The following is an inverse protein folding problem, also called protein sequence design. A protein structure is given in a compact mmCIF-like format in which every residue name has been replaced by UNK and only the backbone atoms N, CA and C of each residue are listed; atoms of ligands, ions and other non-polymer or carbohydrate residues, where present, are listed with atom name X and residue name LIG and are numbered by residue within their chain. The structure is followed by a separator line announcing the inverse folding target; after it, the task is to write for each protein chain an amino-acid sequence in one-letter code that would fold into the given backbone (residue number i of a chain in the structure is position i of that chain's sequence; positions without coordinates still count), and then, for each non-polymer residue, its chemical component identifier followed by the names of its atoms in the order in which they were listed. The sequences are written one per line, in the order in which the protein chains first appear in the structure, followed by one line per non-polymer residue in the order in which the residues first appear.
data_IF_722956181582
#
_entry.id   IF_722956181582
#
_cell.length_a   1.000
_cell.length_b   1.000
_cell.length_c   1.000
_cell.angle_alpha   90.00
_cell.angle_beta   90.00
_cell.angle_gamma   90.00
#
_symmetry.space_group_name_H-M   'P 1'
#
loop_
_entity.id
_entity.type
_entity.pdbx_description
1 polymer ?
#
# COMPACT_ATOMS: atom_id res chain seq x y z
N UNK A 1 12.59 -1.88 18.30
CA UNK A 1 13.76 -1.01 18.71
C UNK A 1 13.65 0.20 19.56
N UNK A 2 14.45 1.04 20.32
CA UNK A 2 14.73 1.78 21.45
C UNK A 2 14.42 3.20 20.65
N UNK A 3 13.52 3.97 21.49
CA UNK A 3 13.43 5.38 20.72
C UNK A 3 13.74 6.31 22.19
N UNK A 4 14.77 7.53 22.55
CA UNK A 4 14.65 8.09 23.97
C UNK A 4 13.07 9.44 23.75
N UNK A 5 12.50 9.06 24.68
CA UNK A 5 11.69 10.27 24.75
C UNK A 5 11.31 10.70 26.19
N UNK A 6 11.28 11.92 26.04
CA UNK A 6 11.65 12.92 27.41
C UNK A 6 12.94 12.29 28.42
N UNK A 7 13.76 12.24 27.72
CA UNK A 7 15.05 11.88 28.04
C UNK A 7 15.09 10.13 28.54
N UNK A 8 14.35 9.10 28.40
CA UNK A 8 14.49 8.09 28.82
C UNK A 8 13.79 7.18 27.94
N UNK A 9 14.47 5.77 27.74
CA UNK A 9 14.16 5.12 26.92
C UNK A 9 13.29 3.83 26.61
N UNK A 10 12.42 3.90 25.58
CA UNK A 10 11.16 3.20 25.65
C UNK A 10 11.10 2.49 24.27
N UNK A 11 10.51 1.22 24.17
CA UNK A 11 10.25 0.99 23.04
C UNK A 11 9.34 1.39 21.73
N UNK A 12 10.02 1.30 20.89
CA UNK A 12 9.26 1.36 19.59
C UNK A 12 8.80 0.52 18.88
N UNK A 13 7.86 -0.02 18.03
CA UNK A 13 7.63 -1.12 17.30
C UNK A 13 6.69 -0.23 16.08
N UNK A 14 8.05 -0.01 14.89
CA UNK A 14 7.06 -0.11 13.66
C UNK A 14 6.52 -0.99 13.05
N UNK A 15 5.27 -0.28 12.72
CA UNK A 15 4.18 -1.32 12.11
C UNK A 15 3.23 -1.16 11.34
N UNK A 16 3.67 -1.63 9.90
CA UNK A 16 3.38 -1.77 8.42
C UNK A 16 1.67 -2.13 8.86
N UNK A 17 0.78 -2.79 9.68
CA UNK A 17 -0.13 -3.37 9.76
C UNK A 17 -1.48 -2.14 10.43
N UNK A 18 -0.99 -1.18 10.62
CA UNK A 18 -1.49 -0.07 11.23
C UNK A 18 -1.11 1.46 10.59
N UNK A 19 -2.07 1.52 10.18
CA UNK A 19 -2.48 3.15 9.67
C UNK A 19 -1.81 4.14 10.23
N UNK A 20 -2.63 4.10 11.71
CA UNK A 20 -2.32 5.18 12.49
C UNK A 20 -1.21 4.90 13.80
N UNK A 21 -0.42 5.89 14.38
CA UNK A 21 0.04 5.22 15.44
C UNK A 21 -0.37 5.63 16.91
N UNK A 22 -0.27 4.39 17.50
CA UNK A 22 -0.99 3.92 18.55
C UNK A 22 0.06 3.69 19.63
N UNK A 23 -0.53 4.11 21.06
CA UNK A 23 -0.12 3.95 22.81
C UNK A 23 -0.71 3.54 23.18
N UNK A 24 -0.65 2.11 24.22
CA UNK A 24 -1.36 1.85 25.38
C UNK A 24 -1.68 2.69 26.11
N UNK A 25 -3.17 3.28 27.06
CA UNK A 25 -3.62 3.74 28.31
C UNK A 25 -2.28 3.03 29.49
N UNK A 26 -2.30 1.77 29.65
CA UNK A 26 -1.63 0.66 30.44
C UNK A 26 -0.24 1.32 30.34
N UNK A 27 -0.06 1.36 29.20
CA UNK A 27 1.76 1.40 29.52
C UNK A 27 2.07 3.19 29.20
N UNK A 28 1.23 4.40 29.09
CA UNK A 28 1.48 5.53 29.77
C UNK A 28 1.58 6.20 31.46
N UNK A 29 0.17 4.89 31.80
CA UNK A 29 0.33 5.58 33.12
C UNK A 29 1.07 4.86 34.06
N UNK A 30 1.99 3.57 33.55
CA UNK A 30 3.32 3.18 34.35
C UNK A 30 4.66 4.03 34.24
N UNK A 31 4.57 4.58 32.74
CA UNK A 31 5.59 5.30 32.60
C UNK A 31 6.09 6.69 32.57
N UNK A 32 5.03 7.18 32.38
CA UNK A 32 4.64 8.96 31.99
C UNK A 32 3.66 9.31 33.09
N UNK A 33 4.37 10.77 33.88
CA UNK A 33 3.56 10.94 35.08
C UNK A 33 2.64 12.40 34.39
N UNK A 34 1.40 12.19 35.09
CA UNK A 34 0.47 13.48 34.67
C UNK A 34 0.10 13.45 32.66
N UNK A 35 0.37 12.35 32.39
CA UNK A 35 0.09 12.24 30.33
C UNK A 35 -1.40 12.43 30.14
N UNK A 36 -2.19 12.48 30.82
CA UNK A 36 -3.43 12.89 30.21
C UNK A 36 -3.93 14.34 30.25
N UNK A 37 -2.91 15.42 30.88
CA UNK A 37 -2.74 16.74 30.97
C UNK A 37 -2.22 17.09 29.21
N UNK A 38 -1.95 16.18 28.86
CA UNK A 38 -1.32 16.29 27.41
C UNK A 38 -1.92 15.77 26.25
N UNK A 39 -3.00 15.50 26.61
CA UNK A 39 -4.22 14.23 25.59
C UNK A 39 -5.01 15.71 25.24
N UNK A 40 -5.09 15.50 23.94
CA UNK A 40 -5.70 16.30 23.09
C UNK A 40 -7.26 15.42 22.36
N UNK A 41 -8.26 15.65 23.12
CA UNK A 41 -9.23 14.91 22.93
C UNK A 41 -9.51 14.78 21.26
N UNK A 42 -9.54 13.61 21.05
CA UNK A 42 -10.09 13.76 19.76
C UNK A 42 -11.58 13.51 19.13
N UNK A 43 -12.31 14.26 17.76
CA UNK A 43 -13.71 13.36 17.86
C UNK A 43 -13.38 12.18 17.70
N UNK A 44 -14.89 11.43 17.96
CA UNK A 44 -15.18 9.70 18.60
C UNK A 44 -14.82 9.60 17.17
N UNK A 45 -13.39 8.81 16.44
CA UNK A 45 -12.77 8.03 16.16
C UNK A 45 -13.08 6.73 16.44
N UNK A 46 -13.48 5.36 15.52
CA UNK A 46 -13.49 4.48 15.60
C UNK A 46 -12.66 3.48 15.09
N UNK A 47 -11.89 3.17 15.84
CA UNK A 47 -10.44 2.00 15.67
C UNK A 47 -11.01 0.51 15.76
N UNK A 48 -10.57 0.04 15.22
CA UNK A 48 -10.32 -1.52 14.72
C UNK A 48 -9.14 -2.54 14.71
N UNK A 49 -9.21 -3.06 15.29
CA UNK A 49 -7.90 -4.13 15.33
C UNK A 49 -8.14 -6.07 14.87
N UNK A 50 -7.52 -6.73 14.46
CA UNK A 50 -7.78 -7.98 14.41
C UNK A 50 -8.69 -8.55 15.35
N UNK A 51 -8.54 -8.12 16.71
CA UNK A 51 -9.33 -8.83 17.83
C UNK A 51 -10.93 -8.19 18.17
N UNK A 52 -10.92 -7.05 16.99
CA UNK A 52 -12.54 -5.91 17.55
C UNK A 52 -12.23 -4.49 17.09
N UNK A 53 -13.32 -3.98 17.76
CA UNK A 53 -13.78 -2.70 18.28
C UNK A 53 -12.87 -2.29 19.20
N UNK A 54 -11.93 -0.70 18.85
CA UNK A 54 -10.90 -0.22 20.24
C UNK A 54 -11.76 0.78 20.86
N UNK A 55 -11.52 1.23 21.91
CA UNK A 55 -11.95 1.90 22.39
C UNK A 55 -10.63 3.34 22.03
N UNK A 56 -10.86 4.68 22.02
CA UNK A 56 -9.60 5.75 21.91
C UNK A 56 -10.02 6.63 23.07
N UNK A 57 -8.88 7.45 23.55
CA UNK A 57 -9.19 8.69 24.49
C UNK A 57 -9.12 9.70 24.27
N UNK A 58 -7.81 9.77 23.25
CA UNK A 58 -7.36 10.88 22.91
C UNK A 58 -5.97 10.58 21.62
N UNK A 59 -5.90 11.96 21.51
CA UNK A 59 -4.33 11.92 20.83
C UNK A 59 -3.21 12.65 21.75
N UNK A 60 -2.20 12.23 21.83
CA UNK A 60 -1.30 12.55 22.34
C UNK A 60 0.23 13.17 21.30
N UNK A 61 0.64 14.15 21.18
CA UNK A 61 1.85 14.46 20.46
C UNK A 61 2.85 14.20 21.58
N UNK A 62 4.13 13.56 20.80
CA UNK A 62 5.40 13.08 21.42
C UNK A 62 6.55 13.28 21.11
N UNK A 63 7.70 13.90 21.23
CA UNK A 63 8.56 13.99 20.64
C UNK A 63 9.35 12.63 20.79
N UNK A 64 9.81 11.95 19.59
CA UNK A 64 10.68 10.81 19.54
C UNK A 64 12.02 10.98 18.80
N UNK A 65 13.07 10.12 19.53
CA UNK A 65 14.07 10.54 19.28
C UNK A 65 14.69 8.95 18.95
N UNK A 66 15.41 8.93 17.66
CA UNK A 66 16.17 7.65 17.31
C UNK A 66 17.03 7.97 16.92
N UNK A 67 17.88 7.12 18.27
CA UNK A 67 19.77 7.65 18.11
C UNK A 67 20.11 6.74 16.89
N UNK A 68 21.23 7.63 15.89
CA UNK A 68 22.09 7.16 15.02
C UNK A 68 23.26 7.51 14.97
N UNK A 69 24.19 6.68 14.19
CA UNK A 69 25.63 7.45 14.36
C UNK A 69 26.10 8.67 13.88
N UNK A 70 24.98 8.69 12.24
CA UNK A 70 25.15 10.09 11.96
C UNK A 70 24.61 11.41 11.97
N UNK A 71 23.98 11.13 13.19
CA UNK A 71 22.83 11.85 13.24
C UNK A 71 21.77 11.15 14.04
N UNK A 72 20.77 11.91 14.95
CA UNK A 72 19.75 11.42 15.61
C UNK A 72 18.72 12.19 14.90
N UNK A 73 17.38 10.71 14.70
CA UNK A 73 16.39 11.08 13.57
C UNK A 73 15.04 11.65 14.77
N UNK A 74 14.73 12.79 14.58
CA UNK A 74 14.09 13.25 15.33
C UNK A 74 12.46 13.32 14.60
N UNK A 75 11.93 12.84 15.49
CA UNK A 75 10.15 12.85 14.59
C UNK A 75 9.04 13.23 15.75
N UNK A 76 8.11 14.05 15.38
CA UNK A 76 7.04 14.06 15.93
C UNK A 76 5.72 13.42 15.88
N UNK A 77 5.22 12.18 15.94
CA UNK A 77 4.43 11.69 15.89
C UNK A 77 3.36 11.89 16.98
N UNK A 78 1.55 11.84 16.69
CA UNK A 78 0.46 11.95 17.35
C UNK A 78 0.38 10.46 17.23
N UNK A 79 0.57 10.07 18.25
CA UNK A 79 -0.10 8.14 19.17
C UNK A 79 -1.32 8.59 19.25
N UNK A 80 -2.21 8.14 19.18
CA UNK A 80 -3.72 7.73 19.61
C UNK A 80 -3.89 6.98 20.82
N UNK A 81 -3.75 7.21 21.45
CA UNK A 81 -4.16 6.44 22.94
C UNK A 81 -5.11 5.55 23.28
N UNK A 82 -4.89 4.41 23.45
CA UNK A 82 -6.14 3.45 23.41
C UNK A 82 -6.52 2.79 24.73
N UNK A 83 -7.31 2.26 25.37
CA UNK A 83 -7.84 2.18 26.33
C UNK A 83 -7.77 0.44 26.43
N UNK A 84 -8.33 -0.21 25.24
CA UNK A 84 -8.06 -1.81 25.21
C UNK A 84 -6.74 -2.35 24.49
N UNK A 85 -6.22 -1.63 24.59
CA UNK A 85 -4.47 -2.30 23.67
C UNK A 85 -3.64 -2.88 24.72
N UNK A 86 -3.05 -3.57 24.35
CA UNK A 86 -1.92 -4.48 24.79
C UNK A 86 -0.87 -4.92 24.34
N UNK A 87 0.14 -3.15 24.45
CA UNK A 87 1.21 -3.01 24.10
C UNK A 87 2.11 -2.20 24.98
N UNK A 88 3.09 -2.73 24.84
CA UNK A 88 4.48 -2.35 25.70
C UNK A 88 5.50 -1.45 24.98
N UNK A 89 4.94 -0.30 24.43
CA UNK A 89 5.56 0.67 24.15
C UNK A 89 4.62 1.32 23.06
N UNK A 90 5.54 2.30 22.25
CA UNK A 90 5.22 3.17 21.23
C UNK A 90 4.69 1.91 19.78
N UNK A 91 3.44 2.57 18.93
CA UNK A 91 3.72 1.78 17.79
C UNK A 91 3.64 2.77 16.66
N UNK A 92 4.65 2.89 15.78
CA UNK A 92 4.90 3.99 14.42
C UNK A 92 4.04 3.24 13.36
N UNK A 93 2.72 3.69 13.31
CA UNK A 93 2.04 3.35 12.12
C UNK A 93 2.68 3.71 10.42
N UNK A 94 1.88 3.61 9.39
CA UNK A 94 2.12 4.16 7.99
C UNK A 94 1.69 5.54 7.61
N UNK A 95 1.27 5.74 8.39
CA UNK A 95 1.17 7.43 8.46
C UNK A 95 2.45 8.34 8.67
N UNK A 96 2.96 8.11 9.52
CA UNK A 96 4.40 8.25 9.63
C UNK A 96 5.66 7.78 8.94
N UNK A 97 5.39 6.62 8.78
CA UNK A 97 6.65 5.66 8.11
C UNK A 97 6.19 6.45 6.44
N UNK A 98 5.70 6.80 5.56
CA UNK A 98 5.17 7.31 4.61
C UNK A 98 5.55 8.79 4.58
N UNK A 99 5.14 9.54 6.01
CA UNK A 99 5.57 11.49 6.00
C UNK A 99 6.75 11.50 6.23
N UNK A 100 7.66 10.77 6.72
CA UNK A 100 8.90 10.64 7.02
C UNK A 100 10.05 9.34 6.45
N UNK A 101 9.51 9.12 5.46
CA UNK A 101 10.27 7.94 4.42
C UNK A 101 10.95 6.65 4.86
N UNK A 102 10.30 6.31 5.82
CA UNK A 102 10.53 5.20 7.15
C UNK A 102 10.60 4.32 6.30
N UNK A 103 11.73 3.00 5.76
CA UNK A 103 11.04 2.15 4.70
C UNK A 103 11.41 0.52 6.09
N UNK A 104 10.94 -0.20 6.27
CA UNK A 104 11.27 -1.39 7.03
C UNK A 104 11.09 -2.51 6.15
N UNK A 105 12.81 -3.04 6.38
CA UNK A 105 13.26 -4.01 5.19
C UNK A 105 13.67 -4.95 6.57
N UNK A 106 12.87 -6.23 6.10
CA UNK A 106 13.35 -7.65 6.80
C UNK A 106 14.55 -7.83 6.06
N UNK A 107 15.21 -8.40 6.79
CA UNK A 107 16.49 -8.76 6.35
C UNK A 107 16.13 -9.97 5.33
N UNK A 108 15.31 -10.55 5.39
CA UNK A 108 14.74 -11.22 4.00
C UNK A 108 14.55 -11.04 2.97
N UNK A 109 13.90 -9.96 2.70
CA UNK A 109 13.62 -9.47 1.72
C UNK A 109 14.81 -8.33 1.08
N UNK A 110 16.06 -8.69 1.58
CA UNK A 110 17.54 -8.40 1.01
C UNK A 110 17.75 -9.92 0.51
N UNK A 111 16.94 -10.87 0.83
CA UNK A 111 17.04 -12.45 0.28
C UNK A 111 15.67 -12.50 -1.17
N UNK A 112 14.83 -11.57 -1.23
CA UNK A 112 14.03 -11.52 -2.60
C UNK A 112 14.99 -11.25 -3.45
N UNK A 113 15.92 -10.41 -3.35
CA UNK A 113 16.51 -10.14 -4.76
C UNK A 113 17.44 -11.08 -4.81
N UNK A 114 18.02 -12.03 -3.86
CA UNK A 114 18.72 -13.42 -4.25
C UNK A 114 17.75 -14.60 -5.23
N UNK A 115 16.64 -13.82 -5.57
CA UNK A 115 16.36 -15.09 -6.73
C UNK A 115 16.58 -14.45 -7.95
N UNK A 116 16.88 -13.40 -8.34
CA UNK A 116 18.10 -13.01 -9.21
C UNK A 116 19.12 -13.31 -8.89
N UNK A 117 19.38 -14.40 -9.82
CA UNK A 117 21.48 -15.03 -9.87
C UNK A 117 21.98 -13.72 -10.11
N UNK A 118 22.72 -13.44 -9.48
CA UNK A 118 23.82 -12.58 -9.33
C UNK A 118 24.90 -13.26 -9.85
N UNK A 119 25.18 -13.14 -10.75
CA UNK A 119 26.43 -13.85 -11.35
C UNK A 119 27.72 -13.88 -10.62
N UNK A 120 27.93 -15.34 -10.08
CA UNK A 120 29.09 -16.02 -9.33
C UNK A 120 30.00 -14.97 -9.38
N UNK A 121 30.54 -14.57 -10.54
CA UNK A 121 31.92 -13.29 -10.52
C UNK A 121 31.61 -12.33 -10.09
N UNK A 122 30.49 -11.91 -9.30
CA UNK A 122 30.45 -10.83 -8.38
C UNK A 122 30.87 -10.43 -7.33
N UNK A 123 31.95 -9.97 -6.43
CA UNK A 123 32.20 -9.72 -5.47
C UNK A 123 31.22 -9.17 -4.92
N UNK A 124 31.56 -9.02 -3.27
CA UNK A 124 30.69 -8.43 -1.82
C UNK A 124 30.30 -6.91 -2.60
N UNK A 125 31.44 -6.44 -3.10
CA UNK A 125 31.50 -4.90 -3.33
C UNK A 125 30.61 -4.44 -4.44
N UNK A 126 31.06 -5.48 -5.20
CA UNK A 126 29.63 -4.81 -6.97
C UNK A 126 28.27 -5.41 -6.31
N UNK A 127 28.29 -6.29 -5.61
CA UNK A 127 26.75 -6.67 -5.40
C UNK A 127 26.34 -5.45 -4.55
N UNK A 128 26.80 -4.97 -3.44
CA UNK A 128 26.39 -4.18 -3.09
C UNK A 128 26.32 -2.21 -3.53
N UNK A 129 26.89 -2.26 -4.62
CA UNK A 129 27.14 -0.77 -5.36
C UNK A 129 25.46 -1.01 -6.54
N UNK A 130 25.63 -2.42 -6.84
CA UNK A 130 24.68 -2.94 -8.13
C UNK A 130 23.16 -2.57 -6.97
N UNK A 131 23.01 -3.32 -5.96
CA UNK A 131 21.66 -3.04 -5.28
C UNK A 131 21.19 -2.05 -5.23
N UNK A 132 22.52 -0.93 -4.85
CA UNK A 132 21.87 0.51 -4.39
C UNK A 132 21.48 1.20 -5.96
N UNK A 133 22.27 0.83 -7.24
CA UNK A 133 21.87 1.18 -8.20
C UNK A 133 20.46 1.01 -8.64
N UNK A 134 19.80 -0.48 -8.51
CA UNK A 134 18.66 -0.49 -8.80
C UNK A 134 17.67 -0.57 -7.97
N UNK A 135 18.13 -0.22 -6.68
CA UNK A 135 17.22 0.01 -5.59
C UNK A 135 17.19 2.06 -5.63
N UNK A 136 17.61 2.65 -6.09
CA UNK A 136 17.95 4.08 -6.87
C UNK A 136 16.53 4.18 -8.26
N UNK A 137 16.44 2.96 -8.72
CA UNK A 137 15.72 3.22 -9.84
C UNK A 137 14.73 1.98 -9.63
N UNK A 138 14.09 2.00 -8.50
CA UNK A 138 12.74 0.85 -8.53
C UNK A 138 11.99 1.13 -9.28
N UNK A 139 11.15 2.38 -9.28
CA UNK A 139 9.84 2.83 -10.22
C UNK A 139 10.25 2.33 -11.73
N UNK A 140 11.28 1.92 -12.28
CA UNK A 140 11.92 0.99 -13.57
C UNK A 140 11.36 0.05 -13.89
N UNK A 141 11.20 -0.82 -12.83
CA UNK A 141 11.14 -2.54 -13.03
C UNK A 141 9.59 -2.37 -12.85
N UNK A 142 8.98 -3.43 -13.96
CA UNK A 142 7.64 -3.76 -13.67
C UNK A 142 7.47 -4.96 -12.42
N UNK A 143 5.86 -4.77 -12.32
CA UNK A 143 5.89 -4.99 -10.58
C UNK A 143 4.64 -5.63 -10.96
N UNK A 144 4.32 -6.61 -10.58
CA UNK A 144 3.01 -8.12 -10.95
C UNK A 144 1.80 -7.35 -10.96
N UNK A 145 1.23 -5.86 -10.65
CA UNK A 145 -0.04 -5.10 -10.55
C UNK A 145 0.67 -4.01 -12.27
N UNK A 146 2.13 -3.68 -12.35
CA UNK A 146 2.44 -2.83 -13.06
C UNK A 146 3.26 -3.32 -13.87
N UNK A 147 3.14 -4.32 -14.96
CA UNK A 147 3.78 -5.35 -16.05
C UNK A 147 4.72 -4.04 -16.72
N UNK A 148 4.12 -2.76 -16.73
CA UNK A 148 5.14 -1.71 -17.90
C UNK A 148 5.02 -0.67 -16.14
N UNK A 149 6.27 -0.55 -15.80
CA UNK A 149 6.68 0.35 -14.69
C UNK A 149 6.94 1.94 -15.11
N UNK A 150 6.68 2.88 -14.63
CA UNK A 150 6.86 4.16 -14.63
C UNK A 150 8.36 4.73 -15.82
N UNK A 151 8.38 4.07 -16.65
CA UNK A 151 9.62 4.84 -17.43
C UNK A 151 8.80 5.57 -18.49
N UNK A 152 9.56 6.95 -18.03
CA UNK A 152 8.58 7.62 -18.30
C UNK A 152 9.61 8.31 -20.16
N UNK A 153 8.84 8.71 -21.34
CA UNK A 153 9.32 8.77 -22.74
C UNK A 153 9.92 7.54 -23.22
N UNK A 154 9.30 6.44 -23.43
CA UNK A 154 9.16 5.67 -24.68
C UNK A 154 7.63 5.52 -24.73
N UNK A 155 7.49 6.50 -25.90
CA UNK A 155 5.87 5.94 -27.14
C UNK A 155 6.17 4.38 -27.25
N UNK A 156 5.42 3.65 -26.68
CA UNK A 156 5.27 1.79 -26.83
C UNK A 156 4.41 2.43 -28.31
N UNK A 157 5.10 1.78 -29.16
CA UNK A 157 4.90 1.88 -30.57
C UNK A 157 4.51 0.52 -30.84
N UNK A 158 3.13 0.21 -30.24
CA UNK A 158 2.42 -1.07 -30.58
C UNK A 158 2.15 -1.58 -32.09
N UNK A 159 3.02 -2.13 -32.40
CA UNK A 159 2.94 -2.65 -33.77
C UNK A 159 2.08 -3.81 -33.51
N UNK A 160 0.80 -3.46 -34.00
CA UNK A 160 -0.58 -4.42 -33.77
C UNK A 160 0.24 -4.98 -35.63
N UNK A 161 0.71 -6.22 -35.35
CA UNK A 161 1.48 -6.83 -36.63
C UNK A 161 -0.73 -7.70 -37.04
N UNK A 162 -1.24 -6.62 -38.10
CA UNK A 162 -2.53 -7.11 -38.39
C UNK A 162 -2.02 -7.79 -39.83
N UNK A 163 -1.32 -8.49 -40.17
CA UNK A 163 -0.61 -9.53 -41.26
C UNK A 163 -1.20 -10.67 -41.19
N UNK A 164 -2.43 -11.40 -42.25
CA UNK A 164 -2.35 -12.77 -41.98
C UNK A 164 -0.96 -13.75 -42.00
N UNK A 165 -1.37 -14.67 -41.58
CA UNK A 165 -1.79 -14.77 -40.51
C UNK A 165 -2.08 -15.08 -39.25
N UNK A 166 -3.24 -14.65 -39.08
CA UNK A 166 -3.01 -14.52 -37.10
C UNK A 166 -2.98 -15.38 -36.40
N UNK A 167 -2.53 -15.20 -35.08
CA UNK A 167 -2.75 -15.99 -33.93
C UNK A 167 -3.50 -16.93 -34.01
N UNK A 168 -3.20 -18.25 -33.73
CA UNK A 168 -4.93 -19.13 -34.05
C UNK A 168 -5.49 -19.04 -32.28
N UNK A 169 -5.50 -18.16 -31.51
CA UNK A 169 -6.76 -17.61 -30.23
C UNK A 169 -7.03 -16.38 -30.88
N UNK A 170 -6.63 -15.43 -31.81
CA UNK A 170 -7.64 -14.71 -32.58
C UNK A 170 -8.45 -15.07 -32.98
N UNK A 171 -8.34 -16.22 -33.63
CA UNK A 171 -9.57 -16.66 -35.23
C UNK A 171 -10.46 -16.96 -34.63
N UNK A 172 -10.31 -17.67 -32.77
CA UNK A 172 -11.15 -17.50 -32.39
C UNK A 172 -12.75 -17.16 -32.05
N UNK A 173 -14.30 -17.32 -32.82
CA UNK A 173 -14.89 -16.34 -32.65
C UNK A 173 -15.30 -15.58 -31.19
N UNK A 174 -15.49 -14.58 -31.10
CA UNK A 174 -15.53 -13.85 -29.40
C UNK A 174 -16.53 -14.98 -28.38
N UNK A 175 -16.21 -14.38 -27.40
CA UNK A 175 -16.49 -15.36 -26.36
C UNK A 175 -18.10 -15.04 -26.12
N UNK A 176 -19.26 -16.25 -25.79
CA UNK A 176 -20.42 -16.06 -25.66
C UNK A 176 -20.34 -14.98 -24.32
N UNK A 177 -21.52 -13.92 -24.33
CA UNK A 177 -22.03 -13.59 -23.15
C UNK A 177 -22.43 -14.57 -22.22
N UNK A 178 -22.10 -14.03 -21.03
CA UNK A 178 -22.23 -14.73 -19.84
C UNK A 178 -24.14 -14.59 -20.07
N UNK A 179 -24.42 -15.58 -19.34
CA UNK A 179 -26.61 -15.98 -18.95
C UNK A 179 -26.49 -14.69 -18.65
N UNK A 180 -26.30 -13.74 -17.41
CA UNK A 180 -26.61 -12.56 -16.82
C UNK A 180 -26.43 -11.58 -17.72
N UNK A 181 -25.64 -11.70 -18.35
CA UNK A 181 -25.25 -10.33 -19.53
C UNK A 181 -25.64 -10.35 -20.33
N UNK A 182 -26.19 -11.90 -21.30
CA UNK A 182 -27.51 -11.71 -21.96
C UNK A 182 -29.12 -11.27 -21.50
N UNK A 183 -29.57 -11.56 -20.27
CA UNK A 183 -30.43 -11.14 -19.89
C UNK A 183 -30.85 -9.50 -19.63
N UNK A 184 -29.39 -8.88 -19.22
CA UNK A 184 -29.55 -7.34 -18.91
C UNK A 184 -29.43 -7.05 -20.47
N UNK A 185 -28.64 -7.29 -21.09
CA UNK A 185 -28.94 -6.96 -22.81
C UNK A 185 -30.09 -6.90 -23.38
N UNK A 186 -30.79 -8.10 -23.15
CA UNK A 186 -31.78 -8.48 -23.21
C UNK A 186 -33.52 -7.42 -23.00
N UNK A 187 -33.32 -7.25 -21.80
CA UNK A 187 -33.86 -6.13 -21.02
C UNK A 187 -33.20 -4.91 -21.54
N UNK A 188 -32.44 -4.01 -21.83
CA UNK A 188 -32.14 -2.94 -22.34
C UNK A 188 -32.59 -2.75 -23.35
N UNK A 189 -32.29 -3.38 -24.46
CA UNK A 189 -32.87 -3.60 -25.80
C UNK A 189 -34.06 -3.22 -25.53
N UNK A 190 -35.15 -4.58 -24.75
CA UNK A 190 -36.72 -4.00 -24.88
C UNK A 190 -36.72 -2.44 -24.47
N UNK A 191 -36.26 -2.25 -23.18
CA UNK A 191 -36.43 -0.59 -22.78
C UNK A 191 -35.96 0.06 -24.09
N UNK A 192 -34.99 0.25 -24.71
CA UNK A 192 -34.63 1.33 -26.03
C UNK A 192 -35.93 0.71 -27.29
N UNK A 193 -36.71 -0.10 -27.46
CA UNK A 193 -37.41 -0.18 -28.03
C UNK A 193 -38.71 0.22 -27.57
N UNK A 194 -39.28 -0.06 -26.71
CA UNK A 194 -40.33 1.13 -25.99
C UNK A 194 -40.25 2.58 -25.63
N UNK A 195 -39.13 3.24 -25.79
CA UNK A 195 -38.85 4.41 -25.99
C UNK A 195 -38.64 5.01 -27.38
N UNK A 196 -39.04 3.99 -28.34
CA UNK A 196 -39.04 4.29 -29.39
C UNK A 196 -37.46 4.88 -30.01
N UNK A 197 -36.79 4.76 -28.98
CA UNK A 197 -35.08 5.22 -29.35
C UNK A 197 -34.29 4.03 -30.61
N UNK A 198 -34.58 2.51 -30.48
CA UNK A 198 -34.48 1.46 -32.14
C UNK A 198 -35.57 1.05 -32.22
N UNK A 199 -35.59 0.47 -33.62
CA UNK A 199 -36.49 -0.05 -34.29
C UNK A 199 -36.05 -1.24 -34.91
N UNK A 200 -36.99 -2.05 -34.75
CA UNK A 200 -36.88 -3.40 -35.04
C UNK A 200 -36.36 -3.17 -36.74
N UNK A 201 -35.25 -3.34 -37.43
CA UNK A 201 -35.30 -3.47 -38.77
C UNK A 201 -35.46 -5.05 -39.47
N UNK A 202 -36.54 -5.13 -40.33
CA UNK A 202 -36.97 -6.12 -41.17
C UNK A 202 -35.39 -6.73 -41.94
N UNK A 203 -35.71 -7.89 -41.86
CA UNK A 203 -34.65 -8.39 -42.87
C UNK A 203 -34.74 -7.93 -44.33
N UNK A 204 -35.48 -7.51 -44.90
CA UNK A 204 -35.87 -6.54 -46.55
C UNK A 204 -35.60 -5.19 -46.41
N UNK A 205 -35.62 -4.79 -44.94
CA UNK A 205 -35.36 -3.30 -45.48
C UNK A 205 -33.42 -2.93 -45.68
N UNK A 206 -33.10 -2.99 -46.45
CA UNK A 206 -31.87 -2.81 -46.99
C UNK A 206 -31.55 -1.30 -46.59
N UNK A 207 -30.30 -0.72 -46.08
CA UNK A 207 -29.91 0.64 -45.71
C UNK A 207 -29.26 1.17 -46.13
#
# INVERSE_FOLDING_TARGET
MTVCIYSSQHPLIIYSGSHCSIVAKDYLDNHFLNWEKQLFLTKERKFKSALGRMTSIGTNITEIIIPHMKGNLRLKPEFVVLEDAHIQGFLLGTNYQRMYGIDIYIKESLNEFKEGLFSANLTSKHKLSLLKILRKNRSAFAIGEEPLAKIGGHDIELYLDVEKPYPPMLRRPPYEASLEARKEIEKHINELLEIDVIRKIGHNELV
#
